data_IF_080240896252
#
_entry.id   IF_080240896252
#
_cell.length_a   1.000
_cell.length_b   1.000
_cell.length_c   1.000
_cell.angle_alpha   90.00
_cell.angle_beta   90.00
_cell.angle_gamma   90.00
#
_symmetry.space_group_name_H-M   'P 1'
#
loop_
_entity.id
_entity.type
_entity.pdbx_description
1 polymer ?
#
# COMPACT_ATOMS: atom_id res chain seq x y z
N UNK A 1 6.92 -3.79 -1.85
CA UNK A 1 6.67 -2.27 -1.40
C UNK A 1 6.70 -0.75 -1.96
N UNK A 2 7.43 -0.87 -2.30
CA UNK A 2 7.41 0.48 -3.44
C UNK A 2 6.55 0.35 -4.50
N UNK A 3 6.42 -0.91 -5.38
CA UNK A 3 5.42 -0.82 -6.17
C UNK A 3 4.03 -1.37 -5.68
N UNK A 4 3.75 -1.51 -4.78
CA UNK A 4 2.55 -1.06 -3.93
C UNK A 4 1.74 -0.18 -3.49
N UNK A 5 2.97 0.93 -2.70
CA UNK A 5 2.83 2.05 -2.87
C UNK A 5 2.16 2.83 -4.14
N UNK A 6 3.02 2.90 -4.85
CA UNK A 6 2.53 3.09 -6.65
C UNK A 6 1.16 2.71 -6.93
N UNK A 7 0.84 1.60 -6.93
CA UNK A 7 -0.31 1.23 -7.33
C UNK A 7 -1.11 1.91 -6.34
N UNK A 8 -1.14 1.21 -5.28
CA UNK A 8 -2.12 2.00 -4.19
C UNK A 8 -2.14 3.79 -4.37
N UNK A 9 -1.29 3.99 -4.69
CA UNK A 9 -1.23 5.58 -4.73
C UNK A 9 -2.25 5.99 -6.31
N UNK A 10 -2.00 5.18 -7.15
CA UNK A 10 -3.06 5.05 -8.54
C UNK A 10 -4.78 4.81 -8.03
N UNK A 11 -5.13 3.67 -7.48
CA UNK A 11 -6.26 3.34 -6.69
C UNK A 11 -7.01 4.37 -6.11
N UNK A 12 -6.38 5.16 -5.19
CA UNK A 12 -6.50 6.31 -4.44
C UNK A 12 -7.67 7.42 -5.33
N UNK A 13 -6.20 7.66 -6.29
CA UNK A 13 -6.48 8.74 -7.23
C UNK A 13 -7.89 8.39 -8.01
N UNK A 14 -8.04 7.46 -8.72
CA UNK A 14 -9.24 6.61 -9.83
C UNK A 14 -10.79 5.82 -8.88
N UNK A 15 -10.60 5.39 -7.69
CA UNK A 15 -11.42 4.98 -6.94
C UNK A 15 -12.92 5.80 -6.58
N UNK A 16 -12.71 7.43 -6.53
CA UNK A 16 -13.26 8.00 -6.45
C UNK A 16 -14.38 8.66 -7.82
N UNK A 17 -13.85 8.60 -8.97
CA UNK A 17 -14.45 8.95 -9.70
C UNK A 17 -14.99 7.25 -10.78
N UNK A 18 -14.58 6.18 -10.33
CA UNK A 18 -14.88 4.98 -11.03
C UNK A 18 -16.31 4.92 -9.67
N UNK A 19 -16.24 4.97 -8.57
CA UNK A 19 -17.48 5.11 -7.73
C UNK A 19 -18.65 5.90 -8.24
N UNK A 20 -18.25 7.16 -8.65
CA UNK A 20 -19.20 7.96 -8.91
C UNK A 20 -20.02 7.81 -10.89
N UNK A 21 -19.28 6.94 -11.23
CA UNK A 21 -19.81 6.22 -12.56
C UNK A 21 -19.99 4.90 -12.69
N UNK A 22 -20.04 4.51 -11.46
CA UNK A 22 -20.76 3.01 -10.68
C UNK A 22 -22.14 2.99 -10.39
N UNK A 23 -21.90 4.16 -9.34
CA UNK A 23 -22.98 3.98 -8.65
C UNK A 23 -24.20 5.57 -9.57
N UNK A 24 -24.02 5.69 -10.57
CA UNK A 24 -24.49 6.49 -11.48
C UNK A 24 -26.45 6.36 -11.57
N UNK A 25 -27.28 7.10 -11.27
CA UNK A 25 -28.31 6.86 -11.28
C UNK A 25 -29.24 6.49 -9.90
N UNK A 26 -28.00 5.83 -9.08
CA UNK A 26 -28.76 5.22 -8.15
C UNK A 26 -28.34 6.23 -6.68
N UNK A 27 -30.25 6.82 -6.18
CA UNK A 27 -30.60 7.88 -5.63
C UNK A 27 -30.83 7.64 -3.97
N UNK A 28 -31.09 6.46 -3.76
CA UNK A 28 -31.54 6.04 -2.41
C UNK A 28 -30.24 5.88 -1.03
N UNK A 29 -28.85 5.99 -1.49
CA UNK A 29 -28.13 5.93 -0.51
C UNK A 29 -27.27 6.90 -1.16
N UNK A 30 -26.11 7.82 -0.36
CA UNK A 30 -24.83 8.54 -0.91
C UNK A 30 -23.59 7.80 -0.88
N UNK A 31 -23.08 7.02 -1.67
CA UNK A 31 -22.27 5.98 -1.71
C UNK A 31 -20.95 6.83 -1.78
N UNK A 32 -20.13 7.99 -1.83
CA UNK A 32 -19.50 8.71 -2.37
C UNK A 32 -19.05 9.30 -0.92
N UNK A 33 -18.22 8.45 0.05
CA UNK A 33 -17.33 8.80 1.25
C UNK A 33 -16.34 9.58 0.78
N UNK A 34 -15.75 10.22 1.14
CA UNK A 34 -14.48 10.95 0.61
C UNK A 34 -13.18 10.62 1.37
N UNK A 35 -13.46 10.34 2.56
CA UNK A 35 -12.37 10.11 3.31
C UNK A 35 -12.48 8.44 3.47
N UNK A 36 -13.51 7.37 2.75
CA UNK A 36 -13.56 6.34 2.88
C UNK A 36 -12.08 5.49 2.07
N UNK A 37 -12.39 5.96 0.40
CA UNK A 37 -11.18 5.30 0.12
C UNK A 37 -9.81 5.90 0.92
N UNK A 38 -9.23 7.03 1.40
CA UNK A 38 -8.09 6.74 2.27
C UNK A 38 -7.70 6.04 3.43
N UNK A 39 -8.70 5.73 3.96
CA UNK A 39 -8.65 4.51 4.85
C UNK A 39 -8.88 2.98 4.57
N UNK A 40 -9.60 3.14 3.33
CA UNK A 40 -9.00 1.50 2.54
C UNK A 40 -8.04 1.15 2.19
N UNK A 41 -7.00 2.50 1.55
CA UNK A 41 -5.74 2.56 0.58
C UNK A 41 -5.00 2.20 2.12
N UNK A 42 -4.97 2.66 2.79
CA UNK A 42 -4.09 2.85 4.38
C UNK A 42 -4.48 1.09 4.80
N UNK A 43 -5.26 0.65 4.88
CA UNK A 43 -5.42 -0.58 5.31
C UNK A 43 -4.56 -1.98 4.28
N UNK A 44 -5.19 -1.73 2.81
CA UNK A 44 -3.97 -2.44 1.76
C UNK A 44 -2.15 -2.34 2.17
N UNK A 45 -2.24 -0.93 2.19
CA UNK A 45 -0.67 -0.54 2.31
C UNK A 45 0.01 -1.09 3.27
N UNK A 46 -0.64 -1.56 4.68
CA UNK A 46 -0.34 -1.74 6.18
C UNK A 46 0.22 -3.42 5.77
N UNK A 47 -1.17 -3.99 4.99
CA UNK A 47 -1.64 -5.61 4.78
C UNK A 47 -0.31 -6.17 3.21
N UNK A 48 -0.29 -5.01 2.56
CA UNK A 48 0.11 -5.22 1.00
C UNK A 48 2.13 -5.38 1.61
N UNK A 49 1.86 -4.12 2.18
CA UNK A 49 3.36 -4.00 2.57
C UNK A 49 4.52 -4.57 3.27
N UNK A 50 3.77 -4.96 4.36
CA UNK A 50 3.88 -6.10 5.86
C UNK A 50 4.34 -7.84 4.46
N UNK A 51 3.76 -7.91 3.67
CA UNK A 51 3.12 -9.46 3.22
C UNK A 51 5.13 -9.88 2.79
N UNK A 52 5.90 -9.34 2.60
CA UNK A 52 7.51 -9.71 1.67
C UNK A 52 7.72 -9.93 3.56
N UNK A 53 7.64 -9.38 4.59
CA UNK A 53 8.19 -9.72 6.07
C UNK A 53 7.81 -11.25 6.57
N UNK A 54 6.06 -10.95 6.54
CA UNK A 54 5.61 -12.00 6.72
C UNK A 54 5.94 -13.28 6.02
N UNK A 55 6.42 -13.49 4.86
CA UNK A 55 6.70 -14.48 4.07
C UNK A 55 8.13 -15.40 4.66
N UNK A 56 8.63 -14.51 4.64
CA UNK A 56 9.96 -14.82 5.84
C UNK A 56 9.56 -15.84 6.84
N UNK A 57 8.94 -15.16 7.93
CA UNK A 57 8.53 -15.89 9.08
C UNK A 57 7.68 -16.73 8.55
N UNK A 58 7.12 -17.11 7.34
CA UNK A 58 6.63 -18.42 7.14
C UNK A 58 7.76 -19.65 6.51
N UNK A 59 8.29 -19.09 5.54
CA UNK A 59 9.54 -20.19 4.91
C UNK A 59 10.78 -20.51 5.98
N UNK A 60 10.68 -19.48 7.34
CA UNK A 60 11.51 -19.97 7.96
C UNK A 60 10.86 -20.86 9.31
N UNK A 61 9.51 -21.59 8.90
CA UNK A 61 8.93 -21.99 9.98
C UNK A 61 8.60 -21.95 11.10
N UNK A 62 9.01 -20.22 11.58
CA UNK A 62 8.49 -19.36 12.88
C UNK A 62 6.98 -19.14 12.94
N UNK A 63 6.20 -19.81 11.70
CA UNK A 63 4.50 -19.39 11.97
C UNK A 63 4.49 -19.81 13.64
N UNK A 64 4.38 -20.59 14.18
CA UNK A 64 4.06 -21.18 15.39
C UNK A 64 4.25 -20.22 16.21
N UNK A 65 6.06 -19.67 16.30
CA UNK A 65 6.38 -18.55 17.28
C UNK A 65 5.69 -17.55 17.55
N UNK A 66 5.26 -16.84 16.16
CA UNK A 66 4.67 -15.80 15.77
C UNK A 66 2.80 -16.05 15.70
N UNK A 67 2.47 -16.97 16.65
CA UNK A 67 0.97 -17.30 16.67
C UNK A 67 0.32 -16.15 17.83
N UNK A 68 0.76 -16.01 18.84
CA UNK A 68 0.76 -15.33 20.11
C UNK A 68 0.20 -13.88 19.61
N UNK A 69 1.29 -13.56 18.55
CA UNK A 69 0.73 -12.02 18.16
C UNK A 69 -0.10 -11.84 17.51
N UNK A 70 -0.46 -12.81 16.34
CA UNK A 70 -1.53 -12.79 15.77
C UNK A 70 -2.54 -13.12 16.10
N UNK A 71 -3.05 -13.96 17.13
CA UNK A 71 -4.50 -13.57 17.92
C UNK A 71 -4.18 -12.26 18.52
N UNK A 72 -3.05 -11.52 19.40
CA UNK A 72 -3.28 -10.01 19.56
C UNK A 72 -3.76 -9.10 18.71
N UNK A 73 -2.99 -9.33 17.31
CA UNK A 73 -3.58 -8.52 16.19
C UNK A 73 -5.39 -8.87 15.46
N UNK A 74 -5.60 -10.13 15.93
CA UNK A 74 -7.18 -10.26 15.61
C UNK A 74 -8.13 -9.32 16.82
N UNK A 75 -7.69 -9.60 17.86
CA UNK A 75 -8.07 -9.33 19.70
C UNK A 75 -8.48 -7.64 19.18
N UNK A 76 -7.10 -6.94 19.03
CA UNK A 76 -7.27 -4.93 19.08
C UNK A 76 -8.08 -5.12 17.78
N UNK A 77 -8.10 -5.89 16.51
CA UNK A 77 -8.77 -5.69 15.49
C UNK A 77 -10.04 -5.49 16.12
N UNK A 78 -11.01 -6.69 16.26
CA UNK A 78 -12.31 -6.35 17.17
C UNK A 78 -12.32 -5.82 18.21
N UNK A 79 -11.74 -5.61 19.30
CA UNK A 79 -12.17 -5.04 20.45
C UNK A 79 -12.16 -3.08 19.92
N UNK A 80 -10.97 -2.67 19.01
CA UNK A 80 -10.87 -1.42 18.60
C UNK A 80 -12.18 -1.35 17.42
N UNK A 81 -12.37 -1.95 16.92
CA UNK A 81 -13.61 -2.21 15.59
C UNK A 81 -15.35 -1.96 16.21
N UNK A 82 -15.21 -2.55 17.34
CA UNK A 82 -16.58 -2.68 17.94
C UNK A 82 -16.73 -1.40 18.76
N UNK A 83 -16.09 -0.84 19.67
CA UNK A 83 -16.30 0.50 20.29
C UNK A 83 -16.00 1.74 19.04
N UNK A 84 -15.01 1.60 17.95
CA UNK A 84 -15.23 2.63 17.63
C UNK A 84 -16.43 2.79 16.43
N UNK A 85 -17.33 1.53 15.96
CA UNK A 85 -17.85 1.68 15.37
C UNK A 85 -19.40 2.40 16.04
N UNK A 86 -19.68 2.15 17.06
CA UNK A 86 -20.61 3.07 17.43
C UNK A 86 -20.59 4.26 17.43
N UNK A 87 -19.68 4.95 17.33
CA UNK A 87 -19.32 6.25 17.42
C UNK A 87 -19.40 7.24 15.86
N UNK A 88 -18.47 6.29 14.80
CA UNK A 88 -18.32 6.55 13.21
C UNK A 88 -18.70 5.45 12.75
N UNK A 89 -19.64 4.37 12.94
CA UNK A 89 -19.79 3.48 11.86
C UNK A 89 -18.68 2.27 11.02
N UNK A 90 -18.73 2.41 9.76
CA UNK A 90 -18.04 2.05 8.99
C UNK A 90 -16.78 2.74 9.34
N UNK A 91 -16.19 3.43 9.42
CA UNK A 91 -15.14 4.51 9.85
C UNK A 91 -14.42 3.94 10.52
N UNK A 92 -15.17 3.82 11.49
CA UNK A 92 -14.55 2.86 13.08
C UNK A 92 -13.89 1.70 12.83
N UNK A 93 -14.55 1.01 12.11
CA UNK A 93 -14.06 -0.38 11.47
C UNK A 93 -13.02 -0.67 11.12
N UNK A 94 -12.51 0.71 10.15
CA UNK A 94 -11.23 0.49 9.56
C UNK A 94 -10.38 1.10 10.56
N UNK A 95 -10.65 2.26 10.96
CA UNK A 95 -9.37 2.44 11.73
C UNK A 95 -9.22 1.48 12.90
N UNK A 96 -10.22 0.74 13.41
CA UNK A 96 -9.66 -0.76 13.97
C UNK A 96 -9.00 -1.82 13.23
N UNK A 97 -9.42 -1.40 11.92
CA UNK A 97 -8.02 -2.54 11.35
C UNK A 97 -7.04 -1.99 10.97
N UNK A 98 -6.92 -0.43 11.23
CA UNK A 98 -5.75 0.17 10.54
C UNK A 98 -4.87 0.09 11.71
N UNK A 99 -5.35 -0.01 13.09
CA UNK A 99 -4.86 0.11 14.62
C UNK A 99 -4.31 -1.44 14.54
N UNK A 100 -4.73 -2.86 14.39
CA UNK A 100 -4.26 -3.96 14.60
C UNK A 100 -3.19 -4.04 13.34
N UNK A 101 -3.36 -3.77 12.27
CA UNK A 101 -1.99 -3.84 11.19
C UNK A 101 -0.69 -3.48 11.28
N UNK A 102 -1.39 -1.47 11.91
CA UNK A 102 -0.03 -1.31 12.56
C UNK A 102 0.68 -1.85 13.64
N UNK A 103 0.03 -2.61 14.82
CA UNK A 103 1.08 -3.08 15.74
C UNK A 103 1.30 -4.62 14.91
N UNK A 104 0.76 -5.15 14.33
CA UNK A 104 1.58 -6.29 13.37
C UNK A 104 2.54 -6.08 12.33
N UNK A 105 1.91 -5.17 11.84
CA UNK A 105 3.66 -4.37 10.82
C UNK A 105 4.31 -4.30 11.53
N UNK A 106 4.42 -4.12 12.19
CA UNK A 106 5.75 -3.57 13.30
C UNK A 106 6.50 -4.58 13.69
N UNK A 107 5.31 -5.35 14.71
CA UNK A 107 6.06 -6.70 14.95
C UNK A 107 6.82 -7.37 14.22
N UNK A 108 5.96 -7.94 13.04
CA UNK A 108 6.69 -8.60 11.94
C UNK A 108 7.70 -8.24 11.24
N UNK A 109 7.83 -6.94 11.30
CA UNK A 109 9.08 -6.22 10.48
C UNK A 109 10.36 -6.06 11.42
N UNK A 110 10.15 -6.14 12.53
CA UNK A 110 11.22 -6.05 13.74
C UNK A 110 11.36 -7.28 13.58
N UNK A 111 10.61 -8.70 13.99
CA UNK A 111 10.51 -10.13 14.09
C UNK A 111 11.49 -10.44 12.47
N UNK A 112 11.07 -10.27 11.60
CA UNK A 112 11.97 -10.94 10.34
C UNK A 112 13.11 -9.74 9.91
N UNK A 113 13.47 -9.06 10.41
CA UNK A 113 15.05 -8.63 10.61
C UNK A 113 15.97 -8.62 11.29
N UNK A 114 15.59 -8.47 12.67
CA UNK A 114 16.08 -9.08 13.42
C UNK A 114 16.28 -10.58 13.98
N UNK A 115 15.34 -11.24 14.04
CA UNK A 115 15.60 -12.65 14.60
C UNK A 115 15.85 -13.52 13.87
N UNK A 116 15.32 -13.07 12.56
CA UNK A 116 15.41 -14.67 11.06
C UNK A 116 16.73 -13.94 10.25
N UNK A 117 17.05 -12.57 10.04
CA UNK A 117 17.51 -12.21 8.90
C UNK A 117 18.91 -11.67 9.66
N UNK A 118 18.76 -11.42 10.97
CA UNK A 118 20.13 -11.15 11.72
C UNK A 118 20.88 -9.16 11.19
N UNK A 119 19.68 -8.27 10.87
CA UNK A 119 20.02 -7.62 11.01
C UNK A 119 19.35 -6.03 11.28
N UNK A 120 20.04 -4.85 10.86
CA UNK A 120 18.74 -4.24 11.59
C UNK A 120 17.60 -3.57 10.80
N UNK A 121 16.43 -3.39 11.30
CA UNK A 121 15.16 -2.96 10.79
C UNK A 121 14.76 -1.94 10.12
N UNK A 122 15.91 -1.06 10.69
CA UNK A 122 16.00 0.57 10.08
C UNK A 122 15.73 0.77 8.56
N UNK A 123 16.70 -0.28 7.91
CA UNK A 123 16.64 -0.28 6.11
C UNK A 123 15.34 -0.48 6.03
N UNK A 124 14.45 -1.10 6.58
CA UNK A 124 12.92 -1.60 6.21
C UNK A 124 12.06 -0.33 6.46
N UNK A 125 12.30 0.44 7.75
CA UNK A 125 11.61 1.93 8.08
C UNK A 125 12.14 3.16 7.34
N UNK A 126 13.41 3.08 7.08
CA UNK A 126 13.73 4.17 6.13
C UNK A 126 12.89 4.09 4.85
N UNK A 127 12.85 2.79 4.18
CA UNK A 127 11.75 2.48 3.36
C UNK A 127 10.25 2.77 3.18
N UNK A 128 9.67 2.35 4.36
CA UNK A 128 8.51 2.86 4.73
C UNK A 128 8.13 3.93 4.78
N UNK A 129 8.88 4.89 5.11
CA UNK A 129 8.88 6.51 5.16
C UNK A 129 8.94 7.05 3.90
N UNK A 130 10.07 6.57 3.50
CA UNK A 130 10.01 7.15 2.25
C UNK A 130 8.84 7.00 1.23
N UNK A 131 8.53 5.99 0.94
CA UNK A 131 7.09 5.68 0.45
C UNK A 131 6.19 6.19 0.92
N UNK A 132 5.78 6.75 2.17
CA UNK A 132 4.81 7.26 2.90
C UNK A 132 5.01 8.90 2.74
N UNK A 133 5.80 9.31 2.51
CA UNK A 133 6.15 10.98 1.99
C UNK A 133 5.70 10.74 0.54
N UNK A 134 6.02 9.81 -0.02
CA UNK A 134 6.02 9.96 -1.56
C UNK A 134 4.51 10.17 -1.67
N UNK A 135 3.70 9.25 -0.79
CA UNK A 135 2.39 9.13 -0.69
C UNK A 135 1.80 10.43 -0.72
N UNK A 136 1.90 10.97 0.57
CA UNK A 136 1.30 12.01 1.41
C UNK A 136 1.46 12.93 0.03
N UNK A 137 2.92 13.19 -0.67
CA UNK A 137 2.72 14.50 -1.41
C UNK A 137 2.20 14.45 -2.72
N UNK A 138 2.39 13.14 -3.19
CA UNK A 138 1.39 12.55 -4.30
C UNK A 138 -0.62 13.26 -3.94
N UNK A 139 -0.80 12.78 -2.83
CA UNK A 139 -2.11 13.25 -2.45
C UNK A 139 -2.05 15.01 -2.19
N UNK A 140 -1.51 15.37 -1.97
CA UNK A 140 -1.07 16.67 -1.74
C UNK A 140 -1.20 17.62 -3.08
N UNK A 141 -0.75 16.98 -4.18
CA UNK A 141 -0.73 17.45 -5.69
C UNK A 141 -1.76 17.36 -6.36
N UNK A 142 -2.78 16.11 -6.08
CA UNK A 142 -3.81 15.49 -6.41
C UNK A 142 -4.96 16.75 -6.34
N UNK A 143 -5.03 17.28 -5.05
CA UNK A 143 -6.04 18.41 -4.88
C UNK A 143 -5.85 19.89 -6.00
N UNK A 144 -4.73 20.16 -6.82
CA UNK A 144 -4.44 20.95 -7.78
C UNK A 144 -5.28 20.39 -9.32
N UNK A 145 -5.42 19.07 -8.91
CA UNK A 145 -5.24 18.41 -10.32
C UNK A 145 -6.93 18.40 -10.27
N UNK A 146 -7.53 19.21 -11.41
CA UNK A 146 -9.03 19.20 -11.88
C UNK A 146 -9.34 18.35 -13.21
N UNK A 147 -9.69 16.75 -13.41
CA UNK A 147 -9.82 15.70 -14.10
C UNK A 147 -11.67 16.00 -14.44
N UNK A 148 -11.83 16.17 -15.30
CA UNK A 148 -13.26 15.40 -15.88
C UNK A 148 -13.59 14.25 -16.09
N UNK A 149 -13.33 12.57 -15.08
CA UNK A 149 -13.68 11.46 -15.62
C UNK A 149 -14.60 10.90 -15.62
N UNK A 150 -15.93 11.73 -16.72
CA UNK A 150 -17.24 10.94 -16.36
C UNK A 150 -17.35 9.81 -17.21
N UNK A 151 -16.46 9.61 -18.00
CA UNK A 151 -16.78 7.71 -18.49
C UNK A 151 -15.61 6.96 -18.07
N UNK A 152 -16.24 5.67 -18.41
CA UNK A 152 -14.96 4.67 -18.28
C UNK A 152 -13.83 4.58 -19.10
N UNK A 153 -14.09 5.15 -20.46
CA UNK A 153 -13.07 5.54 -21.47
C UNK A 153 -11.72 5.87 -21.15
N UNK A 154 -12.43 7.36 -20.30
CA UNK A 154 -11.81 8.63 -19.89
C UNK A 154 -10.94 7.56 -18.99
N UNK A 155 -11.50 7.51 -17.79
CA UNK A 155 -11.03 6.77 -17.11
C UNK A 155 -9.32 5.34 -17.24
N UNK A 156 -10.18 4.68 -17.55
CA UNK A 156 -9.36 3.98 -18.50
C UNK A 156 -7.40 4.63 -19.20
N UNK A 157 -7.82 5.49 -20.08
CA UNK A 157 -7.37 6.31 -21.24
C UNK A 157 -6.18 6.96 -19.95
N UNK A 158 -6.56 7.68 -18.84
CA UNK A 158 -5.68 8.41 -17.98
C UNK A 158 -5.03 7.68 -16.79
N UNK A 159 -6.08 6.84 -16.65
CA UNK A 159 -5.38 5.70 -16.01
C UNK A 159 -3.59 4.99 -15.78
N UNK A 160 -3.55 4.93 -17.25
CA UNK A 160 -2.32 4.39 -18.17
C UNK A 160 -1.14 5.48 -17.94
N UNK A 161 -1.22 6.80 -18.35
CA UNK A 161 0.09 7.56 -18.16
C UNK A 161 -0.12 7.71 -16.98
N UNK A 162 -1.03 7.96 -15.94
CA UNK A 162 -0.74 8.34 -14.39
C UNK A 162 -0.08 6.70 -13.92
N UNK A 163 -0.57 5.92 -14.09
CA UNK A 163 -0.12 4.41 -13.11
C UNK A 163 2.07 4.79 -13.79
N UNK A 164 1.84 5.13 -15.49
CA UNK A 164 3.43 5.28 -15.67
C UNK A 164 4.14 6.28 -14.99
N UNK A 165 3.15 7.62 -14.89
CA UNK A 165 4.33 8.61 -14.43
C UNK A 165 4.64 8.46 -12.39
N UNK A 166 3.69 7.82 -11.89
CA UNK A 166 3.24 7.51 -10.36
C UNK A 166 4.43 6.24 -10.13
N UNK A 167 4.80 5.16 -11.29
CA UNK A 167 5.62 4.23 -10.99
C UNK A 167 7.24 4.65 -10.95
N UNK A 168 7.32 5.59 -12.16
CA UNK A 168 8.66 6.54 -12.36
C UNK A 168 8.96 7.26 -11.18
N UNK A 169 7.94 8.16 -10.50
CA UNK A 169 8.08 9.30 -9.02
C UNK A 169 8.55 8.43 -8.67
N UNK A 170 8.01 6.76 -8.10
CA UNK A 170 7.91 6.02 -6.45
C UNK A 170 9.11 5.50 -7.10
N UNK A 171 9.72 4.54 -8.12
CA UNK A 171 10.94 4.30 -7.96
C UNK A 171 12.25 5.37 -7.83
N UNK A 172 12.09 6.24 -8.80
CA UNK A 172 13.21 7.40 -8.83
C UNK A 172 13.67 7.70 -7.80
N UNK A 173 12.90 8.21 -6.90
CA UNK A 173 13.05 8.69 -5.28
C UNK A 173 13.36 7.30 -4.18
N UNK A 174 13.15 6.12 -4.85
CA UNK A 174 13.42 5.33 -4.17
C UNK A 174 15.02 4.76 -4.87
N UNK A 175 15.63 5.10 -5.82
CA UNK A 175 16.28 5.03 -6.53
C UNK A 175 17.33 5.74 -5.67
N UNK A 176 16.87 7.18 -5.67
CA UNK A 176 17.81 8.49 -5.33
C UNK A 176 18.44 7.66 -3.60
N UNK A 177 17.26 7.60 -2.66
CA UNK A 177 17.37 7.14 -1.47
C UNK A 177 17.92 6.10 -1.06
N UNK A 178 18.54 5.24 -1.41
CA UNK A 178 18.89 3.82 -1.57
C UNK A 178 19.57 3.31 -2.94
N UNK A 179 20.26 3.82 -3.42
CA UNK A 179 21.76 3.39 -4.53
C UNK A 179 21.44 1.69 -4.92
N UNK A 180 21.71 1.52 -3.44
CA UNK A 180 21.87 -0.19 -3.69
C UNK A 180 21.22 -0.71 -3.90
N UNK A 181 19.98 -0.73 -3.70
CA UNK A 181 18.62 -1.29 -4.08
C UNK A 181 18.51 -1.08 -5.30
N UNK A 182 18.45 0.27 -5.38
CA UNK A 182 18.43 0.90 -6.96
C UNK A 182 19.19 0.16 -8.23
N UNK A 183 20.59 0.33 -7.79
CA UNK A 183 21.33 -0.89 -8.56
C UNK A 183 21.01 -2.12 -9.24
N UNK A 184 20.76 -2.80 -7.63
CA UNK A 184 20.53 -4.06 -7.76
C UNK A 184 18.94 -4.52 -8.57
N UNK A 185 18.45 -3.21 -8.82
CA UNK A 185 16.61 -3.20 -9.84
C UNK A 185 17.37 -3.14 -11.25
N UNK A 186 18.33 -2.15 -11.26
CA UNK A 186 18.85 -2.07 -12.76
C UNK A 186 19.53 -3.03 -13.28
N UNK A 187 20.04 -3.71 -12.78
CA UNK A 187 21.00 -4.97 -13.24
C UNK A 187 19.97 -6.19 -13.72
N UNK A 188 19.10 -6.20 -12.53
CA UNK A 188 17.80 -7.46 -13.01
C UNK A 188 17.08 -6.93 -14.38
N UNK A 189 16.89 -5.73 -14.48
CA UNK A 189 16.24 -4.99 -16.12
C UNK A 189 17.35 -5.25 -16.72
N UNK A 190 18.41 -5.42 -16.99
CA UNK A 190 19.57 -5.38 -17.81
C UNK A 190 19.66 -6.61 -17.97
N UNK A 191 19.25 -7.73 -16.79
CA UNK A 191 19.22 -9.62 -17.10
C UNK A 191 18.53 -9.78 -17.67
N UNK A 192 17.04 -9.31 -17.27
CA UNK A 192 15.96 -9.97 -18.52
C UNK A 192 16.03 -9.29 -19.54
N UNK A 193 16.31 -8.20 -20.14
CA UNK A 193 16.51 -7.82 -21.04
C UNK A 193 17.69 -8.23 -22.09
N UNK A 194 18.45 -8.62 -21.95
CA UNK A 194 19.91 -9.40 -22.28
C UNK A 194 19.75 -10.82 -22.39
N UNK A 195 18.48 -11.51 -21.25
CA UNK A 195 17.92 -13.26 -21.71
C UNK A 195 16.65 -12.87 -22.63
N UNK A 196 16.15 -11.76 -22.69
CA UNK A 196 15.29 -11.55 -23.82
C UNK A 196 15.83 -11.41 -24.77
N UNK A 197 16.90 -10.40 -25.47
CA UNK A 197 17.68 -10.97 -26.53
C UNK A 197 18.56 -11.78 -27.20
N UNK A 198 18.92 -12.73 -26.37
CA UNK A 198 19.28 -13.83 -26.47
C UNK A 198 18.35 -15.53 -26.79
N UNK A 199 16.89 -15.08 -26.54
CA UNK A 199 15.98 -15.80 -27.37
C UNK A 199 15.21 -15.92 -28.67
N UNK A 200 15.59 -14.45 -29.00
CA UNK A 200 15.20 -14.25 -30.36
C UNK A 200 16.31 -14.71 -31.04
#
# INVERSE_FOLDING_TARGET
>A
MTLVFALYSVANFFILPFMRLYTAGITDISYIANALPLLFISTYLLSCGRSAANQVINFAGHFKLTQRKAILESAINLIVSLVAVNYWGIYGVLMGTIAALLYRSNDIIVYSNRVILHRSAWKTYKRWLVNLLVFISLLYVERYISWSLDSYFKIILYCIPFTCATLIVFYGVMYLTDRTTGQALLRLLKSLYAKRRNKQ
#
